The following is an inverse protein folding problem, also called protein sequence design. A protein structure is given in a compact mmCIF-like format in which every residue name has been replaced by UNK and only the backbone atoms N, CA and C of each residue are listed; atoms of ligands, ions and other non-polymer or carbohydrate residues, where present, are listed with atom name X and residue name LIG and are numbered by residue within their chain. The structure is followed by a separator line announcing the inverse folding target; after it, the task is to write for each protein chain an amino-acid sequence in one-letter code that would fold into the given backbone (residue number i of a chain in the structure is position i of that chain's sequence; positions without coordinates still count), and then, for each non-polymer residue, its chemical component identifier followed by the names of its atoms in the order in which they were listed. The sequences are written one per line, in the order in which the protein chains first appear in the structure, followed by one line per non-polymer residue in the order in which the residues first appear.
data_IF_326221279525
#
_entry.id   IF_326221279525
#
_cell.length_a   1.000
_cell.length_b   1.000
_cell.length_c   1.000
_cell.angle_alpha   90.00
_cell.angle_beta   90.00
_cell.angle_gamma   90.00
#
_symmetry.space_group_name_H-M   'P 1'
#
loop_
_entity.id
_entity.type
_entity.pdbx_description
1 polymer ?
#
# COMPACT_ATOMS: atom_id res chain seq x y z
N UNK A 1 21.93 -22.80 15.96
CA UNK A 1 20.80 -22.21 16.82
C UNK A 1 19.63 -20.64 17.01
N UNK A 2 20.82 -19.77 16.55
CA UNK A 2 20.34 -18.33 16.06
C UNK A 2 19.44 -17.93 14.93
N UNK A 3 19.30 -18.77 13.62
CA UNK A 3 18.39 -18.82 12.89
C UNK A 3 17.55 -19.34 13.47
N UNK A 4 17.07 -20.70 13.70
CA UNK A 4 16.08 -21.16 14.08
C UNK A 4 14.99 -20.31 15.50
N UNK A 5 16.02 -19.86 15.87
CA UNK A 5 15.36 -18.19 17.00
C UNK A 5 14.97 -17.19 16.56
N UNK A 6 15.65 -16.69 15.28
CA UNK A 6 15.00 -15.44 14.31
C UNK A 6 13.56 -16.12 13.62
N UNK A 7 13.37 -17.57 12.87
CA UNK A 7 12.48 -17.69 12.29
C UNK A 7 11.33 -18.07 13.23
N UNK A 8 11.74 -18.67 14.56
CA UNK A 8 10.47 -18.96 15.77
C UNK A 8 9.88 -17.68 16.02
N UNK A 9 11.02 -16.67 16.35
CA UNK A 9 10.51 -15.33 16.70
C UNK A 9 9.43 -14.37 15.75
N UNK A 10 9.59 -14.63 14.45
CA UNK A 10 8.94 -14.01 13.28
C UNK A 10 7.82 -14.65 13.01
N UNK A 11 7.51 -16.60 13.51
CA UNK A 11 6.49 -16.68 13.50
C UNK A 11 5.78 -17.09 14.77
N UNK A 12 6.06 -16.32 15.85
CA UNK A 12 5.32 -16.41 17.07
C UNK A 12 4.85 -14.98 17.65
N UNK A 13 5.94 -14.65 17.50
CA UNK A 13 5.69 -13.02 18.02
C UNK A 13 5.78 -11.34 17.05
N UNK A 14 4.78 -11.67 16.03
CA UNK A 14 4.86 -11.02 15.50
C UNK A 14 3.41 -10.03 15.65
N UNK A 15 2.83 -9.04 15.13
CA UNK A 15 1.57 -8.40 15.36
C UNK A 15 0.62 -9.22 14.79
N UNK A 16 1.45 -9.53 13.37
CA UNK A 16 0.61 -10.37 12.20
C UNK A 16 0.07 -11.40 13.03
N UNK A 17 0.95 -12.15 13.62
CA UNK A 17 0.13 -13.66 14.76
C UNK A 17 -0.80 -12.75 15.72
N UNK A 18 -1.12 -11.70 16.53
CA UNK A 18 -1.56 -11.46 17.25
C UNK A 18 -2.93 -11.36 16.76
N UNK A 19 -2.95 -10.82 15.54
CA UNK A 19 -4.47 -10.23 14.54
C UNK A 19 -4.65 -11.60 14.15
N UNK A 20 -4.07 -12.28 13.74
CA UNK A 20 -4.37 -13.91 13.62
C UNK A 20 -5.20 -14.46 14.59
N UNK A 21 -4.62 -14.57 15.80
CA UNK A 21 -5.27 -15.46 16.43
C UNK A 21 -6.53 -14.93 17.24
N UNK A 22 -6.46 -13.37 16.91
CA UNK A 22 -8.01 -12.70 17.71
C UNK A 22 -8.90 -12.95 16.39
N UNK A 23 -8.43 -13.07 14.99
CA UNK A 23 -9.63 -13.60 14.36
C UNK A 23 -9.84 -14.91 14.55
N UNK A 24 -9.28 -15.84 15.14
CA UNK A 24 -9.51 -16.82 15.37
C UNK A 24 -10.19 -16.86 16.48
N UNK A 25 -10.03 -16.39 17.60
CA UNK A 25 -10.88 -16.17 18.64
C UNK A 25 -12.51 -15.71 18.40
N UNK A 26 -12.87 -14.76 17.56
CA UNK A 26 -13.91 -13.67 16.99
C UNK A 26 -14.42 -15.01 16.24
N UNK A 27 -13.79 -16.15 15.22
CA UNK A 27 -14.51 -16.92 14.76
C UNK A 27 -15.24 -17.73 15.22
N UNK A 28 -14.20 -18.32 16.87
CA UNK A 28 -15.12 -19.24 17.41
C UNK A 28 -16.24 -18.51 18.28
N UNK A 29 -16.27 -17.18 18.52
CA UNK A 29 -17.25 -16.29 19.39
C UNK A 29 -18.34 -16.72 18.42
N UNK A 30 -18.19 -16.23 17.15
CA UNK A 30 -19.51 -16.41 16.33
C UNK A 30 -19.90 -17.47 15.67
N UNK A 31 -19.15 -18.94 16.43
CA UNK A 31 -19.92 -20.05 15.85
C UNK A 31 -21.17 -20.67 17.22
N UNK A 32 -20.30 -20.38 18.45
CA UNK A 32 -20.60 -19.64 19.61
C UNK A 32 -21.82 -19.40 19.53
N UNK A 33 -22.38 -18.28 19.33
CA UNK A 33 -23.47 -17.05 19.35
C UNK A 33 -24.52 -17.71 17.90
N UNK A 34 -24.01 -18.30 16.77
CA UNK A 34 -25.17 -18.89 15.91
C UNK A 34 -25.68 -20.48 16.31
N UNK A 35 -24.83 -20.78 17.20
CA UNK A 35 -25.23 -22.22 17.87
C UNK A 35 -26.28 -22.07 18.18
N UNK A 36 -26.21 -21.05 19.45
CA UNK A 36 -27.02 -20.66 20.58
C UNK A 36 -28.01 -20.24 20.26
N UNK A 37 -27.84 -19.53 19.16
CA UNK A 37 -28.79 -18.76 18.40
C UNK A 37 -29.72 -20.07 17.79
N UNK A 38 -29.46 -20.80 16.53
CA UNK A 38 -30.45 -21.85 16.10
C UNK A 38 -31.11 -22.66 17.56
N UNK A 39 -30.04 -23.19 17.89
CA UNK A 39 -30.44 -24.07 19.08
C UNK A 39 -31.76 -23.53 20.42
N UNK A 40 -31.26 -22.36 20.89
CA UNK A 40 -32.51 -21.97 22.09
C UNK A 40 -33.57 -21.39 21.32
N UNK A 41 -32.94 -19.85 20.37
CA UNK A 41 -34.41 -19.36 19.53
C UNK A 41 -35.32 -19.60 18.57
N UNK A 42 -34.52 -20.98 17.90
CA UNK A 42 -34.93 -21.33 16.70
C UNK A 42 -35.69 -23.02 17.04
N UNK A 43 -35.51 -23.56 18.04
CA UNK A 43 -35.73 -24.63 18.29
C UNK A 43 -35.39 -26.03 17.49
N UNK A 44 -34.24 -25.69 16.58
CA UNK A 44 -33.26 -26.23 15.91
C UNK A 44 -32.73 -27.31 16.36
N UNK A 45 -33.14 -28.21 17.67
CA UNK A 45 -32.37 -28.67 18.19
C UNK A 45 -31.53 -30.59 17.31
N UNK A 46 -32.08 -30.51 16.38
CA UNK A 46 -30.89 -31.31 15.09
C UNK A 46 -29.39 -30.78 15.22
N UNK A 47 -28.78 -31.37 15.49
CA UNK A 47 -27.25 -31.07 15.30
C UNK A 47 -26.70 -30.58 13.84
N UNK A 48 -27.70 -31.12 12.81
CA UNK A 48 -27.01 -30.50 11.53
C UNK A 48 -27.95 -28.73 11.25
N UNK A 49 -29.10 -28.59 11.79
CA UNK A 49 -29.25 -27.35 11.54
C UNK A 49 -29.08 -26.10 12.24
N UNK A 50 -28.03 -26.96 13.37
CA UNK A 50 -27.40 -25.93 14.57
C UNK A 50 -25.95 -25.82 14.11
N UNK A 51 -25.58 -26.82 13.60
CA UNK A 51 -23.70 -26.63 13.60
C UNK A 51 -23.26 -25.87 12.62
N UNK A 52 -23.54 -26.75 11.29
CA UNK A 52 -23.39 -26.16 10.18
C UNK A 52 -23.48 -25.02 9.63
N UNK A 53 -24.66 -24.15 9.83
CA UNK A 53 -24.88 -23.02 9.61
C UNK A 53 -23.78 -21.71 10.68
N UNK A 54 -23.34 -22.80 11.96
CA UNK A 54 -22.51 -21.90 12.92
C UNK A 54 -21.08 -21.97 12.19
N UNK A 55 -20.85 -23.61 11.93
CA UNK A 55 -19.91 -23.15 11.28
C UNK A 55 -19.40 -22.73 10.02
N UNK A 56 -20.42 -23.07 9.16
CA UNK A 56 -20.24 -21.71 7.55
C UNK A 56 -19.94 -20.65 8.34
N UNK A 57 -20.60 -19.73 8.61
CA UNK A 57 -20.36 -18.28 9.50
C UNK A 57 -19.27 -17.93 10.08
N UNK A 58 -18.72 -19.52 11.19
CA UNK A 58 -17.28 -19.09 11.68
C UNK A 58 -16.44 -19.14 10.50
N UNK A 59 -16.16 -19.76 9.65
CA UNK A 59 -15.46 -19.74 8.49
C UNK A 59 -15.41 -18.67 7.63
N UNK A 60 -16.25 -18.47 7.40
CA UNK A 60 -16.41 -17.19 6.70
C UNK A 60 -16.05 -15.78 6.99
N UNK A 61 -16.58 -15.59 8.06
CA UNK A 61 -16.04 -14.28 9.16
C UNK A 61 -14.16 -14.79 9.62
N UNK A 62 -14.02 -15.60 9.70
CA UNK A 62 -12.33 -16.25 9.56
C UNK A 62 -11.51 -15.42 8.43
N UNK A 63 -12.79 -15.80 7.45
CA UNK A 63 -12.00 -15.67 5.71
C UNK A 63 -11.68 -13.97 6.04
N UNK A 64 -13.03 -13.42 6.22
CA UNK A 64 -13.10 -12.04 5.75
C UNK A 64 -12.12 -11.20 6.66
N UNK A 65 -11.97 -11.60 7.92
CA UNK A 65 -11.28 -10.57 9.05
C UNK A 65 -9.89 -10.95 8.62
N UNK A 66 -9.45 -12.44 8.22
CA UNK A 66 -8.28 -12.92 7.74
C UNK A 66 -7.40 -11.78 6.65
N UNK A 67 -8.62 -11.66 5.22
CA UNK A 67 -8.23 -10.89 4.17
C UNK A 67 -7.98 -9.71 4.31
N UNK A 68 -8.96 -9.13 5.10
CA UNK A 68 -9.03 -7.58 5.54
C UNK A 68 -8.19 -6.73 6.53
N UNK A 69 -7.72 -7.64 7.57
CA UNK A 69 -7.32 -6.78 8.49
C UNK A 69 -5.77 -7.93 9.00
N UNK A 70 -5.73 -8.95 8.62
CA UNK A 70 -4.11 -9.85 9.20
C UNK A 70 -3.30 -10.02 7.90
N UNK A 71 -4.15 -10.10 6.40
CA UNK A 71 -3.29 -10.26 5.46
C UNK A 71 -2.99 -9.33 4.08
N UNK A 72 -4.30 -8.84 4.70
CA UNK A 72 -4.60 -7.29 3.60
C UNK A 72 -4.47 -8.22 1.96
N UNK A 73 -5.38 -8.83 1.51
CA UNK A 73 -5.28 -9.94 -0.01
C UNK A 73 -5.78 -8.80 -0.66
N UNK A 74 -4.91 -9.01 -1.73
CA UNK A 74 -6.31 -8.03 -3.38
C UNK A 74 -6.29 -9.04 -4.43
N UNK A 75 -6.05 -10.42 -3.75
CA UNK A 75 -5.90 -11.27 -4.68
C UNK A 75 -7.74 -12.04 -5.51
N UNK A 76 -8.03 -12.58 -6.02
CA UNK A 76 -9.55 -12.78 -6.65
C UNK A 76 -10.32 -13.72 -5.58
N UNK A 77 -11.71 -13.09 -4.97
CA UNK A 77 -12.29 -13.23 -4.41
C UNK A 77 -12.65 -15.39 -4.49
N UNK A 78 -13.16 -15.50 -5.13
CA UNK A 78 -13.86 -16.73 -5.44
C UNK A 78 -12.29 -17.79 -5.42
N UNK A 79 -11.37 -17.92 -6.08
CA UNK A 79 -10.20 -18.60 -5.99
C UNK A 79 -9.34 -18.68 -4.78
N UNK A 80 -9.12 -17.20 -4.14
CA UNK A 80 -9.05 -17.05 -2.84
C UNK A 80 -9.60 -17.93 -1.30
N UNK A 81 -10.64 -17.85 -1.58
CA UNK A 81 -11.42 -18.21 -0.57
C UNK A 81 -11.49 -20.15 -0.67
N UNK A 82 -11.67 -20.32 -2.06
CA UNK A 82 -11.59 -21.85 -2.35
C UNK A 82 -10.21 -22.38 -1.54
N UNK A 83 -9.16 -21.82 -1.76
CA UNK A 83 -7.82 -22.05 -0.98
C UNK A 83 -8.03 -22.24 0.36
N UNK A 84 -8.98 -21.21 1.03
CA UNK A 84 -8.83 -21.07 2.49
C UNK A 84 -9.54 -22.22 2.70
N UNK A 85 -10.88 -22.46 2.41
CA UNK A 85 -11.36 -23.54 2.50
C UNK A 85 -10.69 -24.98 2.69
N UNK A 86 -10.23 -24.95 1.13
CA UNK A 86 -9.46 -26.05 1.36
C UNK A 86 -8.32 -26.89 2.29
N UNK A 87 -7.58 -25.23 2.21
CA UNK A 87 -6.31 -25.86 3.06
C UNK A 87 -6.41 -26.23 4.60
N UNK A 88 -8.18 -25.25 5.05
CA UNK A 88 -8.60 -25.26 6.27
C UNK A 88 -8.93 -27.19 6.60
N UNK A 89 -9.56 -27.45 5.77
CA UNK A 89 -10.31 -28.57 6.10
C UNK A 89 -9.20 -29.79 5.31
N UNK A 90 -7.72 -29.95 4.75
CA UNK A 90 -6.77 -30.60 4.63
C UNK A 90 -5.94 -30.41 5.98
N UNK A 91 -5.81 -29.25 6.53
CA UNK A 91 -5.01 -29.31 7.32
C UNK A 91 -5.50 -29.91 9.25
N UNK A 92 -6.96 -29.67 9.08
CA UNK A 92 -7.83 -30.33 10.33
C UNK A 92 -7.70 -31.83 9.99
N UNK A 93 -7.75 -32.34 8.69
CA UNK A 93 -7.99 -33.61 8.42
C UNK A 93 -6.07 -34.47 8.95
N UNK A 94 -5.41 -33.55 8.35
CA UNK A 94 -4.19 -34.58 9.32
C UNK A 94 -3.27 -33.92 10.36
N UNK A 95 -3.77 -33.07 10.86
CA UNK A 95 -3.58 -32.58 12.50
C UNK A 95 -4.35 -33.40 13.54
N UNK A 96 -6.11 -33.66 13.13
CA UNK A 96 -6.79 -33.76 14.12
C UNK A 96 -6.92 -35.14 14.23
N UNK A 97 -7.43 -35.88 12.94
CA UNK A 97 -7.77 -37.11 12.65
C UNK A 97 -6.15 -37.98 12.11
N UNK A 98 -5.43 -37.39 12.05
CA UNK A 98 -4.17 -38.25 11.60
C UNK A 98 -3.20 -37.87 12.76
N UNK A 99 -3.15 -37.09 13.27
CA UNK A 99 -1.84 -36.53 14.36
C UNK A 99 -2.55 -37.55 15.84
N UNK A 100 -3.71 -37.51 16.07
CA UNK A 100 -4.66 -37.96 16.95
C UNK A 100 -3.67 -39.28 17.73
N UNK A 101 -4.46 -39.87 15.86
CA UNK A 101 -4.49 -41.40 15.79
C UNK A 101 -3.08 -41.52 15.98
N UNK A 102 -2.13 -41.27 15.38
CA UNK A 102 -0.50 -41.47 15.36
C UNK A 102 -0.20 -41.19 17.02
N UNK A 103 -0.41 -40.46 17.52
CA UNK A 103 -0.19 -40.09 18.97
C UNK A 103 -0.84 -41.39 19.81
N UNK A 104 -2.11 -41.67 19.80
CA UNK A 104 -2.33 -42.98 20.61
C UNK A 104 -2.06 -43.65 20.17
N UNK A 105 -1.78 -44.65 18.79
CA UNK A 105 -1.26 -45.68 18.33
C UNK A 105 -0.06 -46.30 17.98
N UNK A 106 0.81 -45.19 17.64
CA UNK A 106 2.13 -45.18 17.34
C UNK A 106 3.30 -44.70 18.33
N UNK A 107 3.01 -43.40 18.96
CA UNK A 107 3.48 -42.88 20.40
C UNK A 107 2.87 -43.47 21.74
N UNK A 108 1.86 -44.64 21.89
CA UNK A 108 1.00 -44.74 23.12
C UNK A 108 0.90 -43.99 23.95
N UNK A 109 0.55 -42.40 23.33
CA UNK A 109 0.89 -41.27 24.56
C UNK A 109 -0.92 -40.90 24.66
N UNK A 110 -1.32 -41.44 25.71
CA UNK A 110 -3.07 -41.11 26.46
C UNK A 110 -2.91 -40.11 27.44
N UNK A 111 -1.81 -39.63 27.98
CA UNK A 111 -1.80 -38.51 29.00
C UNK A 111 -3.43 -37.86 29.11
N UNK A 112 -4.11 -38.08 29.88
CA UNK A 112 -5.08 -36.90 30.06
C UNK A 112 -4.57 -35.72 30.71
N UNK A 113 -4.78 -34.26 30.47
CA UNK A 113 -4.69 -32.98 31.18
C UNK A 113 -5.57 -32.84 31.82
N UNK A 114 -7.04 -33.08 31.11
CA UNK A 114 -8.07 -32.66 32.07
C UNK A 114 -8.73 -34.18 31.76
N UNK A 115 -9.03 -34.92 32.66
CA UNK A 115 -9.85 -36.21 32.89
C UNK A 115 -11.38 -36.23 32.23
N UNK A 116 -11.13 -36.91 30.60
CA UNK A 116 -12.77 -37.22 30.04
C UNK A 116 -12.96 -35.68 28.73
N UNK A 117 -12.15 -34.84 28.96
CA UNK A 117 -11.73 -33.05 28.44
C UNK A 117 -11.11 -33.48 27.32
N UNK A 118 -9.61 -33.05 27.79
CA UNK A 118 -8.61 -33.20 27.15
C UNK A 118 -7.38 -33.85 27.39
N UNK A 119 -6.80 -34.38 26.09
CA UNK A 119 -5.44 -35.09 26.50
C UNK A 119 -4.18 -34.02 25.64
N UNK A 120 -3.39 -34.65 26.20
CA UNK A 120 -2.43 -34.00 25.39
C UNK A 120 -1.97 -33.88 24.07
N UNK A 121 -2.76 -35.44 23.32
CA UNK A 121 -2.93 -35.11 21.88
C UNK A 121 -3.47 -34.71 20.90
N UNK A 122 -4.79 -34.39 21.58
CA UNK A 122 -5.85 -33.23 21.09
C UNK A 122 -5.13 -31.51 20.91
N UNK A 123 -4.02 -31.11 22.29
CA UNK A 123 -3.83 -29.53 22.66
C UNK A 123 -2.74 -29.86 21.62
N UNK A 124 -1.79 -30.70 21.57
CA UNK A 124 -1.00 -30.51 20.46
C UNK A 124 -1.37 -30.47 19.55
N UNK A 125 -1.95 -31.48 18.72
CA UNK A 125 -2.80 -31.12 17.12
C UNK A 125 -3.45 -29.64 17.16
N UNK A 126 -4.64 -29.42 17.80
CA UNK A 126 -4.70 -28.10 17.64
C UNK A 126 -3.86 -26.96 17.91
N UNK A 127 -2.59 -26.82 18.53
CA UNK A 127 -1.99 -25.81 18.16
C UNK A 127 -0.89 -25.63 16.99
N UNK A 128 -0.65 -27.00 16.35
CA UNK A 128 -0.19 -27.42 15.13
C UNK A 128 -1.18 -26.84 13.83
N UNK A 129 -2.69 -27.29 14.09
CA UNK A 129 -3.48 -26.79 13.49
C UNK A 129 -3.99 -25.02 13.54
N UNK A 130 -3.62 -24.65 14.29
CA UNK A 130 -3.18 -23.36 14.35
C UNK A 130 -2.24 -22.56 13.74
N UNK A 131 -0.95 -23.16 13.89
CA UNK A 131 0.24 -22.53 13.21
C UNK A 131 0.17 -23.02 11.76
N UNK A 132 -0.22 -24.30 11.50
CA UNK A 132 -0.30 -24.84 9.98
C UNK A 132 -1.02 -23.81 9.27
N UNK A 133 -2.45 -23.25 10.03
CA UNK A 133 -3.44 -22.64 8.79
C UNK A 133 -2.57 -21.07 8.62
N UNK A 134 -2.24 -20.52 9.85
CA UNK A 134 -0.95 -19.76 10.04
C UNK A 134 -0.39 -19.55 8.76
N UNK A 135 0.75 -20.18 8.63
CA UNK A 135 1.41 -20.58 7.47
C UNK A 135 0.91 -21.02 6.43
N UNK A 136 0.13 -21.63 6.22
CA UNK A 136 -0.89 -22.00 4.84
C UNK A 136 -1.74 -20.40 3.93
N UNK A 137 -2.06 -19.65 5.24
CA UNK A 137 -2.53 -18.19 5.36
C UNK A 137 -1.39 -17.42 4.63
N UNK A 138 -0.92 -17.26 4.70
CA UNK A 138 0.38 -16.31 4.74
C UNK A 138 1.15 -17.29 3.27
N UNK A 139 1.40 -18.10 3.34
CA UNK A 139 2.48 -18.33 1.95
C UNK A 139 1.41 -19.20 0.49
N UNK A 140 0.67 -19.49 0.50
CA UNK A 140 -0.36 -20.27 -0.10
C UNK A 140 -1.98 -19.75 -0.50
N UNK A 141 -2.77 -18.82 0.51
CA UNK A 141 -3.88 -18.36 0.58
C UNK A 141 -3.98 -17.09 0.34
N UNK A 142 -3.91 -16.35 1.10
CA UNK A 142 -3.64 -14.79 0.84
C UNK A 142 -2.28 -14.37 0.33
N UNK A 143 -2.63 -13.73 -0.76
CA UNK A 143 -1.17 -13.48 -1.70
C UNK A 143 -1.55 -11.71 -1.70
N UNK A 144 -0.36 -10.79 -1.24
CA UNK A 144 -0.37 -9.33 -0.91
C UNK A 144 -0.17 -8.65 -2.26
N UNK A 145 0.03 -7.70 -2.39
CA UNK A 145 0.75 -6.81 -3.58
C UNK A 145 1.99 -7.61 -3.90
N UNK A 146 2.67 -7.59 -2.94
CA UNK A 146 4.00 -8.16 -2.94
C UNK A 146 4.42 -9.08 -3.48
N UNK A 147 2.85 -10.16 -3.62
CA UNK A 147 3.39 -12.15 -3.89
C UNK A 147 2.91 -12.44 -5.35
N UNK A 148 2.67 -11.19 -6.23
CA UNK A 148 2.76 -11.23 -7.05
C UNK A 148 3.52 -11.68 -8.19
N UNK A 149 3.73 -12.69 -9.37
CA UNK A 149 5.06 -12.62 -9.79
C UNK A 149 5.53 -12.27 -11.14
N UNK A 150 4.33 -10.38 -11.02
CA UNK A 150 4.97 -9.54 -12.36
C UNK A 150 4.72 -8.21 -11.43
N UNK A 151 5.11 -7.80 -9.97
CA UNK A 151 5.39 -6.51 -9.77
C UNK A 151 6.76 -6.66 -9.38
N UNK A 152 6.93 -5.89 -10.01
CA UNK A 152 8.73 -5.18 -9.65
C UNK A 152 8.47 -4.72 -8.11
N UNK A 153 9.67 -5.61 -7.43
CA UNK A 153 9.63 -4.64 -5.90
C UNK A 153 9.31 -3.29 -5.71
N UNK A 154 8.15 -2.12 -4.97
CA UNK A 154 8.11 -1.20 -4.74
C UNK A 154 9.29 -0.13 -4.53
N UNK A 155 10.23 -0.65 -3.99
CA UNK A 155 11.70 0.22 -4.14
C UNK A 155 12.32 -0.20 -5.46
N UNK A 156 12.21 -0.57 -6.07
CA UNK A 156 12.79 -0.88 -7.04
C UNK A 156 11.93 -0.37 -8.68
N UNK A 157 10.50 -0.53 -8.48
CA UNK A 157 9.68 0.55 -9.33
C UNK A 157 10.31 2.08 -9.06
N UNK A 158 10.16 2.14 -7.80
CA UNK A 158 10.32 3.86 -7.36
C UNK A 158 11.44 4.36 -8.09
N UNK A 159 12.93 2.97 -7.76
CA UNK A 159 14.02 3.71 -8.43
C UNK A 159 14.04 3.82 -10.16
N UNK A 160 13.56 2.71 -10.62
CA UNK A 160 13.30 2.90 -11.83
C UNK A 160 12.23 4.09 -12.47
N UNK A 161 11.50 4.60 -11.58
CA UNK A 161 10.82 5.38 -12.14
C UNK A 161 12.09 6.50 -11.97
N UNK A 162 12.25 7.15 -10.68
CA UNK A 162 13.50 8.40 -10.61
C UNK A 162 14.61 7.80 -11.59
N UNK A 163 14.82 6.80 -11.87
CA UNK A 163 15.78 6.37 -12.52
C UNK A 163 15.70 7.11 -14.11
N UNK A 164 14.32 6.65 -14.52
CA UNK A 164 13.97 7.65 -15.79
C UNK A 164 14.29 8.76 -16.28
N UNK A 165 13.77 9.68 -15.10
CA UNK A 165 13.88 10.85 -14.43
C UNK A 165 15.50 11.37 -15.07
N UNK A 166 16.43 10.61 -14.26
CA UNK A 166 18.09 11.08 -14.11
C UNK A 166 19.02 10.44 -15.30
N UNK A 167 18.01 9.50 -16.47
CA UNK A 167 18.53 9.02 -17.35
C UNK A 167 18.04 9.76 -18.83
N UNK A 168 16.74 10.69 -18.46
CA UNK A 168 16.89 11.60 -19.48
C UNK A 168 17.38 12.77 -19.88
N UNK A 169 17.69 13.58 -20.77
CA UNK A 169 18.70 14.49 -21.38
C UNK A 169 18.67 15.63 -20.67
N UNK A 170 19.51 15.69 -19.86
CA UNK A 170 19.89 17.04 -18.32
C UNK A 170 19.55 18.26 -19.49
N UNK A 171 20.26 18.16 -20.99
CA UNK A 171 20.27 19.67 -21.65
C UNK A 171 19.31 19.16 -22.91
N UNK A 172 18.59 20.10 -23.46
CA UNK A 172 17.93 20.15 -24.86
C UNK A 172 19.28 19.70 -25.59
N UNK A 173 18.98 18.36 -26.70
CA UNK A 173 19.34 18.97 -28.24
C UNK A 173 18.84 19.44 -29.24
N UNK A 174 17.48 20.59 -28.86
CA UNK A 174 17.35 21.37 -30.02
C UNK A 174 17.26 22.29 -29.04
N UNK A 175 17.20 23.87 -29.74
CA UNK A 175 16.83 24.91 -29.08
C UNK A 175 14.97 25.35 -29.28
N UNK A 176 14.26 23.96 -29.05
CA UNK A 176 13.01 23.93 -29.12
C UNK A 176 12.63 24.34 -28.11
N UNK A 177 11.90 25.79 -28.01
CA UNK A 177 11.52 26.40 -26.83
C UNK A 177 10.03 25.65 -26.18
N UNK A 178 9.60 24.69 -26.76
CA UNK A 178 8.15 24.35 -26.55
C UNK A 178 8.54 22.80 -26.11
N UNK A 179 9.56 22.31 -25.40
CA UNK A 179 9.41 20.87 -25.17
C UNK A 179 8.46 20.65 -24.27
N UNK A 180 8.70 21.53 -22.99
CA UNK A 180 7.77 21.01 -21.34
C UNK A 180 6.36 21.15 -22.02
N UNK A 181 6.12 22.05 -22.94
CA UNK A 181 4.86 22.39 -22.98
C UNK A 181 3.63 21.17 -24.06
N UNK A 182 5.12 20.53 -25.20
CA UNK A 182 4.14 19.95 -25.96
C UNK A 182 4.12 18.11 -24.93
N UNK A 183 4.53 18.00 -24.10
CA UNK A 183 4.68 16.89 -22.54
C UNK A 183 3.74 17.16 -22.26
N UNK A 184 3.06 18.62 -21.44
CA UNK A 184 1.88 18.74 -21.05
C UNK A 184 0.61 19.22 -21.92
N UNK A 185 0.67 19.19 -23.01
CA UNK A 185 -0.81 19.54 -23.84
C UNK A 185 -0.68 17.78 -24.15
N UNK A 186 0.36 17.32 -24.21
CA UNK A 186 -0.34 15.33 -24.43
C UNK A 186 -1.19 15.12 -23.18
N UNK A 187 -0.61 15.14 -21.54
CA UNK A 187 -0.86 15.15 -20.91
C UNK A 187 -2.37 15.63 -20.22
N UNK A 188 -2.62 16.56 -21.35
CA UNK A 188 -4.12 17.68 -20.78
C UNK A 188 -3.73 18.37 -20.13
N UNK A 189 -2.71 19.43 -20.29
CA UNK A 189 -2.38 20.84 -19.98
C UNK A 189 -2.78 20.59 -18.23
N UNK A 190 -2.31 19.72 -17.54
CA UNK A 190 -2.52 20.01 -16.04
C UNK A 190 -2.41 21.11 -15.25
N UNK A 191 -1.29 21.95 -15.60
CA UNK A 191 -1.18 23.43 -14.89
C UNK A 191 -2.33 24.14 -15.16
N UNK A 192 -3.23 23.98 -15.93
CA UNK A 192 -4.53 24.61 -16.35
C UNK A 192 -5.49 24.88 -15.02
N UNK A 193 -5.21 23.80 -13.92
CA UNK A 193 -6.43 23.66 -13.04
C UNK A 193 -6.45 24.23 -12.01
N UNK A 194 -5.14 25.29 -11.30
CA UNK A 194 -4.88 25.80 -10.44
C UNK A 194 -4.31 27.26 -11.03
N UNK A 195 -4.37 28.22 -10.04
CA UNK A 195 -3.54 29.64 -10.00
C UNK A 195 -2.27 29.45 -9.33
N UNK A 196 -1.50 29.56 -10.18
CA UNK A 196 -0.11 29.42 -9.41
C UNK A 196 1.08 31.06 -9.30
N UNK A 197 1.57 30.80 -8.07
CA UNK A 197 2.71 31.44 -7.69
C UNK A 197 4.12 31.12 -8.65
N UNK A 198 5.01 31.92 -9.72
CA UNK A 198 6.17 31.56 -10.17
C UNK A 198 7.31 32.32 -9.79
N UNK A 199 8.37 31.52 -9.07
CA UNK A 199 9.74 32.40 -8.42
C UNK A 199 10.48 31.85 -9.30
N UNK A 200 10.94 32.77 -9.60
CA UNK A 200 12.16 33.34 -10.54
C UNK A 200 13.41 33.85 -9.60
N UNK A 201 14.59 33.58 -9.99
CA UNK A 201 15.48 34.27 -9.23
C UNK A 201 17.29 33.50 -9.45
N UNK A 202 18.25 34.15 -9.05
CA UNK A 202 19.49 33.73 -8.80
C UNK A 202 19.54 32.72 -7.17
N UNK A 203 19.52 33.32 -6.36
CA UNK A 203 19.35 33.39 -4.71
C UNK A 203 18.06 33.65 -4.40
N UNK A 204 17.41 32.57 -2.85
CA UNK A 204 16.65 32.73 -2.33
C UNK A 204 15.41 32.09 -2.91
N UNK A 205 15.17 31.68 -4.05
CA UNK A 205 13.92 31.16 -4.58
C UNK A 205 13.32 29.93 -3.96
N UNK A 206 14.03 28.77 -3.55
CA UNK A 206 13.76 27.73 -2.40
C UNK A 206 13.19 28.52 -1.22
N UNK A 207 13.70 29.61 -0.38
CA UNK A 207 13.44 30.20 0.64
C UNK A 207 12.32 31.11 1.20
N UNK A 208 11.87 31.76 -0.65
CA UNK A 208 10.73 32.50 -0.75
C UNK A 208 9.62 31.85 -1.22
N UNK A 209 9.72 30.58 -1.79
CA UNK A 209 8.57 29.73 -2.10
C UNK A 209 8.41 28.89 -0.37
N UNK A 210 9.16 28.51 0.29
CA UNK A 210 8.63 28.27 1.46
C UNK A 210 7.75 29.27 2.08
N UNK A 211 8.55 30.18 2.19
CA UNK A 211 7.84 31.32 3.11
C UNK A 211 6.33 31.62 2.28
N UNK A 212 5.98 31.60 1.41
CA UNK A 212 4.95 31.88 0.56
C UNK A 212 3.93 30.96 0.62
N UNK A 213 4.11 29.45 0.77
CA UNK A 213 3.72 28.13 0.62
C UNK A 213 3.15 27.89 2.12
N UNK A 214 4.10 28.53 3.46
CA UNK A 214 3.59 28.75 4.06
C UNK A 214 2.50 29.90 4.84
N UNK A 215 2.90 30.66 4.11
CA UNK A 215 1.82 32.05 4.71
C UNK A 215 0.26 31.57 3.60
N UNK A 216 0.23 30.93 2.29
CA UNK A 216 -0.95 30.25 2.56
C UNK A 216 -1.55 29.19 2.53
N UNK A 217 -0.84 28.01 3.13
CA UNK A 217 -1.04 27.01 3.64
C UNK A 217 -1.89 27.65 5.45
N UNK A 218 -1.25 28.84 6.00
CA UNK A 218 -1.46 28.80 7.26
C UNK A 218 -2.66 30.23 7.29
N UNK A 219 -3.22 30.10 6.21
CA UNK A 219 -4.30 31.18 5.94
C UNK A 219 -5.27 30.55 5.29
N UNK A 220 -5.59 28.88 5.45
CA UNK A 220 -6.13 28.08 5.37
C UNK A 220 -6.13 27.53 3.91
N UNK A 221 -5.59 27.48 2.79
CA UNK A 221 -5.44 27.25 1.32
C UNK A 221 -4.64 25.93 1.29
N UNK A 222 -5.60 24.93 0.26
CA UNK A 222 -4.37 23.79 0.36
C UNK A 222 -3.57 24.16 -0.59
N UNK A 223 -2.50 24.37 -0.66
CA UNK A 223 -0.97 24.95 -1.62
C UNK A 223 0.09 23.89 -2.07
N UNK A 224 -0.16 24.00 -3.35
CA UNK A 224 0.66 22.46 -4.15
C UNK A 224 2.01 23.47 -3.95
N UNK A 225 3.37 22.58 -3.66
CA UNK A 225 4.46 23.75 -3.32
C UNK A 225 5.53 22.90 -3.96
N UNK A 226 6.31 23.57 -4.73
CA UNK A 226 7.27 22.66 -6.12
C UNK A 226 8.72 23.05 -5.53
N UNK A 227 10.03 22.78 -5.50
CA UNK A 227 11.06 23.12 -5.12
C UNK A 227 12.18 22.39 -6.07
N UNK A 228 13.01 22.51 -6.37
CA UNK A 228 14.62 22.36 -6.40
C UNK A 228 15.82 22.86 -6.70
N UNK A 229 16.77 22.52 -6.18
CA UNK A 229 16.98 20.38 -6.17
C UNK A 229 16.40 20.11 -4.65
N UNK A 230 16.28 18.68 -4.44
CA UNK A 230 16.03 17.69 -3.19
C UNK A 230 17.37 17.89 -2.79
N UNK A 231 17.28 17.97 -1.29
CA UNK A 231 18.22 17.50 -0.11
C UNK A 231 18.55 16.10 0.07
N UNK A 232 17.45 15.48 0.39
CA UNK A 232 17.91 14.18 0.88
C UNK A 232 16.57 12.84 0.06
N UNK A 233 15.19 13.02 -0.38
CA UNK A 233 14.66 12.61 -0.66
C UNK A 233 14.01 13.51 -2.17
N UNK A 234 13.96 12.36 -3.09
CA UNK A 234 13.07 12.97 -4.25
C UNK A 234 11.98 13.52 -3.97
N UNK A 235 10.92 13.21 -3.03
CA UNK A 235 9.67 13.56 -2.64
C UNK A 235 9.64 14.67 -2.29
N UNK A 236 10.66 15.18 -1.92
CA UNK A 236 10.80 16.65 -1.05
C UNK A 236 10.42 17.57 -2.08
N UNK A 237 10.28 17.29 -3.34
CA UNK A 237 10.28 18.33 -4.46
C UNK A 237 9.02 18.74 -4.55
N UNK A 238 7.76 17.94 -4.24
CA UNK A 238 6.45 17.61 -4.74
C UNK A 238 5.79 18.19 -3.59
N UNK A 239 5.45 18.91 -2.79
CA UNK A 239 4.68 18.54 -1.41
C UNK A 239 3.27 19.21 -2.09
N UNK A 240 1.94 18.71 -1.13
CA UNK A 240 0.74 19.53 -0.62
C UNK A 240 0.48 19.64 0.85
N UNK A 241 0.17 20.75 0.84
CA UNK A 241 -0.24 21.22 2.40
C UNK A 241 -1.77 21.84 2.14
N UNK A 242 -2.43 21.26 3.39
CA UNK A 242 -3.94 21.93 3.15
C UNK A 242 -4.09 22.13 4.75
N UNK A 243 -3.95 23.46 4.35
CA UNK A 243 -4.72 24.06 5.82
C UNK A 243 -3.67 24.31 7.21
N UNK A 244 -3.68 24.75 8.46
CA UNK A 244 -3.11 25.44 9.36
C UNK A 244 -2.59 24.12 10.21
N UNK A 245 -3.72 23.00 9.70
CA UNK A 245 -3.00 21.13 10.55
C UNK A 245 -1.64 20.72 10.01
N UNK A 246 -1.78 21.13 8.74
CA UNK A 246 -0.65 20.50 8.05
C UNK A 246 0.32 21.04 8.53
N UNK A 247 0.72 22.60 8.21
CA UNK A 247 1.87 23.07 8.55
C UNK A 247 2.09 22.71 10.59
N UNK A 248 1.58 22.34 11.60
CA UNK A 248 1.68 22.06 12.23
C UNK A 248 2.12 20.22 12.48
N UNK A 249 1.53 19.69 11.64
CA UNK A 249 2.47 18.50 11.26
C UNK A 249 3.59 18.44 10.37
N UNK A 250 4.02 19.07 9.82
CA UNK A 250 4.95 19.40 8.95
C UNK A 250 6.49 20.21 9.98
N UNK A 251 5.52 20.71 10.83
CA UNK A 251 6.66 21.26 12.40
C UNK A 251 7.31 19.64 13.25
N UNK A 252 6.53 18.77 13.25
CA UNK A 252 6.85 17.55 13.62
C UNK A 252 7.50 16.51 13.26
N UNK A 253 6.82 16.48 11.32
CA UNK A 253 8.28 15.72 11.06
C UNK A 253 7.71 16.16 9.32
N UNK A 254 8.85 16.60 9.09
CA UNK A 254 9.09 17.37 7.76
C UNK A 254 8.69 16.47 6.15
N UNK A 255 8.68 15.09 6.48
CA UNK A 255 7.90 14.70 5.56
C UNK A 255 6.09 14.84 5.35
N UNK A 256 5.78 15.29 5.81
CA UNK A 256 4.60 16.10 5.76
C UNK A 256 4.05 16.71 4.33
N UNK A 257 3.32 16.00 3.86
CA UNK A 257 2.65 16.63 2.48
C UNK A 257 3.61 16.31 1.29
N UNK A 258 4.64 15.33 1.09
CA UNK A 258 5.07 15.16 0.40
C UNK A 258 4.52 14.20 -0.58
N UNK A 259 4.79 13.97 -1.78
CA UNK A 259 4.15 13.15 -2.87
C UNK A 259 4.47 11.64 -2.56
N UNK A 260 3.58 10.70 -2.37
CA UNK A 260 3.95 8.98 -1.74
C UNK A 260 4.71 8.61 -3.03
N UNK A 261 5.56 7.60 -2.36
CA UNK A 261 6.21 6.26 -3.32
C UNK A 261 5.29 5.90 -4.86
N UNK A 262 4.20 5.22 -4.07
CA UNK A 262 2.93 5.08 -4.82
C UNK A 262 2.69 5.95 -6.04
N UNK A 263 2.65 7.26 -5.62
CA UNK A 263 1.93 8.30 -6.45
C UNK A 263 2.83 8.68 -7.56
N UNK A 264 4.29 8.57 -7.24
CA UNK A 264 5.65 9.05 -8.50
C UNK A 264 5.36 7.69 -8.79
N UNK A 265 5.34 6.44 -8.87
CA UNK A 265 5.24 5.15 -10.06
C UNK A 265 4.11 5.46 -10.80
N UNK A 266 3.04 5.52 -10.13
CA UNK A 266 1.69 5.76 -11.15
C UNK A 266 1.65 6.89 -12.07
N UNK A 267 2.00 8.17 -11.52
CA UNK A 267 1.88 9.36 -12.31
C UNK A 267 3.43 9.27 -13.50
N UNK A 268 4.35 9.28 -13.21
CA UNK A 268 5.67 8.45 -14.16
C UNK A 268 5.35 7.47 -15.22
N UNK A 269 4.54 6.79 -14.59
CA UNK A 269 4.07 5.64 -16.02
C UNK A 269 3.06 6.23 -16.77
N UNK A 270 2.49 7.04 -16.62
CA UNK A 270 1.63 7.71 -17.46
C UNK A 270 2.03 8.68 -18.18
N UNK A 271 3.22 9.30 -17.51
CA UNK A 271 4.54 10.62 -18.14
C UNK A 271 5.63 10.13 -19.03
N UNK A 272 5.35 8.53 -18.95
CA UNK A 272 6.43 7.71 -19.96
C UNK A 272 5.83 7.99 -21.02
N UNK A 273 4.48 7.15 -20.87
CA UNK A 273 4.03 7.09 -21.88
C UNK A 273 3.86 8.24 -23.56
N UNK A 274 3.03 8.92 -22.25
CA UNK A 274 3.22 10.65 -23.18
C UNK A 274 4.53 10.99 -23.73
N UNK A 275 5.72 10.83 -23.54
CA UNK A 275 6.89 11.32 -23.55
C UNK A 275 7.25 10.27 -24.48
N UNK A 276 7.21 9.12 -24.88
CA UNK A 276 7.26 8.00 -26.16
C UNK A 276 6.75 8.62 -26.97
N UNK A 277 4.89 8.68 -27.00
CA UNK A 277 3.97 9.22 -27.69
C UNK A 277 4.87 10.61 -29.10
N UNK A 278 5.24 11.31 -28.00
CA UNK A 278 5.55 12.92 -28.56
C UNK A 278 7.30 12.32 -29.02
N UNK A 279 7.85 11.72 -28.64
CA UNK A 279 9.41 11.10 -29.83
C UNK A 279 9.32 11.06 -30.95
N UNK A 280 7.95 9.92 -30.69
CA UNK A 280 7.48 8.89 -31.95
C UNK A 280 7.03 9.90 -33.07
N UNK A 281 5.71 11.00 -32.10
CA UNK A 281 5.16 11.55 -33.28
C UNK A 281 5.88 12.52 -33.73
N UNK A 282 6.69 13.47 -32.80
CA UNK A 282 6.93 14.64 -32.93
C UNK A 282 8.76 14.85 -33.06
N UNK A 283 9.21 14.06 -32.98
CA UNK A 283 11.01 13.71 -32.71
C UNK A 283 11.53 14.79 -31.36
N UNK A 284 10.47 14.95 -30.48
CA UNK A 284 10.76 15.84 -29.05
C UNK A 284 10.97 15.01 -28.27
N UNK A 285 12.18 14.88 -27.45
CA UNK A 285 12.74 14.16 -26.57
C UNK A 285 12.41 15.30 -25.59
N UNK A 286 11.71 14.96 -24.11
CA UNK A 286 11.29 15.28 -22.48
C UNK A 286 12.83 15.43 -22.08
N UNK A 287 13.13 16.29 -21.39
CA UNK A 287 13.98 16.60 -20.66
C UNK A 287 13.95 15.71 -19.23
N UNK A 288 14.65 15.70 -17.84
CA UNK A 288 14.65 15.43 -17.07
C UNK A 288 13.99 16.56 -16.30
N UNK A 289 13.61 17.86 -16.25
CA UNK A 289 13.09 18.70 -15.99
C UNK A 289 12.01 18.45 -16.06
N UNK A 290 11.38 18.45 -17.77
CA UNK A 290 10.04 18.40 -18.35
C UNK A 290 9.40 17.74 -17.66
N UNK A 291 9.82 16.13 -17.33
CA UNK A 291 9.26 15.16 -16.58
C UNK A 291 8.92 15.20 -15.13
N UNK A 292 9.72 16.26 -14.77
CA UNK A 292 9.46 16.31 -12.82
C UNK A 292 8.40 17.21 -12.98
N UNK A 293 8.35 18.15 -13.92
CA UNK A 293 7.64 19.49 -13.45
C UNK A 293 6.40 19.01 -14.19
N UNK A 294 6.09 17.91 -14.77
CA UNK A 294 4.84 17.18 -15.65
C UNK A 294 4.04 16.33 -13.90
N UNK A 295 5.27 16.03 -13.72
CA UNK A 295 4.84 15.38 -11.94
C UNK A 295 4.02 16.05 -11.75
N UNK A 296 4.51 17.16 -10.91
CA UNK A 296 3.96 18.04 -9.82
C UNK A 296 2.79 18.19 -10.36
N UNK A 297 2.58 18.84 -11.73
CA UNK A 297 1.36 19.35 -12.13
C UNK A 297 0.35 18.41 -12.47
N UNK A 298 0.65 17.07 -12.47
CA UNK A 298 -0.52 15.97 -12.50
C UNK A 298 -1.07 15.95 -10.90
N UNK A 299 0.05 15.90 -10.16
CA UNK A 299 -0.04 15.38 -8.71
C UNK A 299 -0.80 16.66 -8.03
N UNK A 300 -0.69 18.14 -8.25
CA UNK A 300 -1.20 18.90 -7.75
C UNK A 300 -2.46 19.20 -7.90
N UNK A 301 -3.12 19.03 -9.59
CA UNK A 301 -4.97 18.59 -10.34
C UNK A 301 -5.28 17.47 -9.51
N UNK A 302 -4.19 16.54 -9.13
CA UNK A 302 -5.28 15.46 -8.50
C UNK A 302 -5.35 15.69 -7.44
N UNK A 303 -4.60 16.30 -6.32
CA UNK A 303 -4.86 16.87 -5.40
C UNK A 303 -5.71 17.93 -4.79
N UNK A 304 -6.78 18.93 -6.35
CA UNK A 304 -7.33 19.57 -5.72
C UNK A 304 -6.54 20.98 -5.43
N UNK A 305 -5.29 21.11 -5.83
CA UNK A 305 -4.67 22.43 -4.19
C UNK A 305 -5.41 23.54 -5.24
N UNK A 306 -5.67 24.74 -3.99
CA UNK A 306 -6.61 26.12 -4.69
C UNK A 306 -5.29 27.09 -5.36
N UNK A 307 -4.55 26.47 -4.79
CA UNK A 307 -3.04 27.52 -5.42
C UNK A 307 -1.43 26.78 -5.53
N UNK A 308 -0.72 26.84 -6.49
CA UNK A 308 0.40 26.49 -6.31
C UNK A 308 1.72 27.60 -6.20
N UNK A 309 2.97 27.24 -5.78
CA UNK A 309 3.99 27.59 -5.85
C UNK A 309 4.84 26.89 -6.29
N UNK A 310 5.36 27.64 -7.44
CA UNK A 310 6.48 26.82 -8.37
C UNK A 310 7.49 27.72 -8.19
N UNK A 311 8.82 27.21 -8.25
CA UNK A 311 10.71 27.38 -7.84
C UNK A 311 10.75 27.16 -9.26
N UNK A 312 11.04 27.69 -10.39
CA UNK A 312 11.69 28.04 -11.27
C UNK A 312 13.30 26.85 -10.90
N UNK A 313 13.64 26.26 -11.87
CA UNK A 313 14.84 25.11 -11.82
C UNK A 313 15.94 26.02 -12.68
N UNK A 314 16.09 26.32 -13.80
CA UNK A 314 17.19 27.58 -13.81
C UNK A 314 16.82 28.92 -15.01
N UNK A 315 16.84 30.26 -14.54
CA UNK A 315 16.66 31.60 -14.91
C UNK A 315 15.01 31.38 -14.84
N UNK A 316 14.45 30.90 -15.82
CA UNK A 316 13.12 31.63 -15.81
C UNK A 316 12.18 31.30 -17.19
N UNK A 317 12.67 32.38 -18.21
CA UNK A 317 12.16 32.35 -19.77
C UNK A 317 12.18 30.93 -20.27
N UNK A 318 13.44 30.29 -20.38
CA UNK A 318 13.11 28.62 -21.26
C UNK A 318 13.16 27.59 -19.62
N UNK A 319 12.40 27.76 -18.88
CA UNK A 319 12.36 27.48 -17.44
C UNK A 319 11.07 26.13 -17.49
N UNK A 320 11.51 24.63 -17.26
CA UNK A 320 10.11 23.87 -17.58
C UNK A 320 8.31 24.22 -17.06
N UNK A 321 9.00 25.00 -16.11
CA UNK A 321 7.48 25.38 -15.41
C UNK A 321 7.35 26.27 -15.58
N UNK A 322 7.78 27.48 -16.58
CA UNK A 322 7.55 28.84 -17.64
C UNK A 322 6.31 28.30 -18.49
N UNK A 323 5.26 28.01 -18.17
CA UNK A 323 4.35 27.88 -19.09
C UNK A 323 2.79 28.35 -18.45
N UNK A 324 2.78 28.49 -16.83
CA UNK A 324 1.72 29.60 -16.25
C UNK A 324 1.68 30.93 -17.05
N UNK A 325 0.50 31.31 -17.72
CA UNK A 325 0.22 31.88 -18.56
C UNK A 325 -0.10 33.46 -17.72
N UNK A 326 -0.21 33.24 -15.97
CA UNK A 326 -0.71 34.61 -15.90
C UNK A 326 -0.23 33.95 -14.01
N UNK A 327 1.40 34.35 -13.72
CA UNK A 327 2.05 33.40 -13.12
C UNK A 327 1.75 34.58 -11.66
#
# INVERSE_FOLDING_TARGET
MRKAKYYLTELFFTVEFLKYFVTGVIATIVNVLVYMFMNRMLGLHRWYFSDVPAIILSVLSAYVLNRIWVFRSTSNLFAEFLRFVGTRLAISFVFEYAGISFMYYVLNNRTEIIPGVLDLAKLLALAFVVVANRVSGKFYVFRTVADNPGTEDPQALLDRAIATIGRANKFPDSDKRDRGSVLYRELGDPWRAYPAFHIAGTNGKGSISSYLAHILCQAGYKVGWYTSPFLERFNERVRVLDGPEDLARYDADQTTGEIPDRDIVRLMGKIEKAARTIAGRDGIASTQFDMMTALAFLWFKEQACDVVVLETGMGGRLDSTNVIEKP
#
